data_IF_581696858019
#
_entry.id   IF_581696858019
#
_cell.length_a   1.000
_cell.length_b   1.000
_cell.length_c   1.000
_cell.angle_alpha   90.00
_cell.angle_beta   90.00
_cell.angle_gamma   90.00
#
_symmetry.space_group_name_H-M   'P 1'
#
loop_
_entity.id
_entity.type
_entity.pdbx_description
1 polymer ?
#
# COMPACT_ATOMS: atom_id res chain seq x y z
N UNK A 1 -45.71 37.63 3.08
CA UNK A 1 -44.84 38.54 2.36
C UNK A 1 -43.42 38.39 2.44
N UNK A 2 -43.10 38.62 0.99
CA UNK A 2 -41.28 38.61 0.34
C UNK A 2 -40.92 37.32 0.89
N UNK A 3 -40.61 36.00 0.15
CA UNK A 3 -39.72 35.45 -0.56
C UNK A 3 -38.81 36.37 -1.03
N UNK A 4 -37.78 37.10 -1.49
CA UNK A 4 -37.47 37.64 -1.84
C UNK A 4 -36.47 36.54 -2.85
N UNK A 5 -36.28 37.23 -4.11
CA UNK A 5 -35.40 36.41 -5.29
C UNK A 5 -34.03 36.85 -5.27
N UNK A 6 -33.31 35.18 -5.06
CA UNK A 6 -31.88 35.13 -5.11
C UNK A 6 -31.63 34.84 -6.42
N UNK A 7 -31.69 34.79 -7.27
CA UNK A 7 -31.95 33.76 -8.61
C UNK A 7 -30.69 34.91 -10.07
N UNK A 8 -30.21 36.13 -9.54
CA UNK A 8 -29.93 36.76 -11.14
C UNK A 8 -27.92 35.80 -11.18
N UNK A 9 -27.88 36.02 -10.01
CA UNK A 9 -26.27 35.43 -9.89
C UNK A 9 -25.75 34.38 -10.14
N UNK A 10 -26.67 33.36 -9.92
CA UNK A 10 -26.46 31.75 -10.32
C UNK A 10 -26.19 31.30 -11.54
N UNK A 11 -27.19 31.72 -11.94
CA UNK A 11 -27.72 31.20 -13.44
C UNK A 11 -26.15 31.00 -14.77
N UNK A 12 -25.22 31.27 -14.28
CA UNK A 12 -24.01 30.89 -15.19
C UNK A 12 -23.43 29.83 -14.34
N UNK A 13 -23.29 30.03 -13.85
CA UNK A 13 -22.47 28.59 -12.08
C UNK A 13 -23.45 27.52 -12.46
N UNK A 14 -24.69 27.42 -12.31
CA UNK A 14 -25.69 26.25 -12.57
C UNK A 14 -25.84 25.88 -13.84
N UNK A 15 -25.72 25.78 -15.28
CA UNK A 15 -25.78 25.74 -16.06
C UNK A 15 -24.21 25.42 -17.04
N UNK A 16 -25.08 23.79 -17.92
CA UNK A 16 -23.80 23.41 -18.61
C UNK A 16 -23.95 23.00 -19.94
N UNK A 17 -23.66 23.29 -20.67
CA UNK A 17 -23.34 22.74 -22.50
C UNK A 17 -23.55 21.53 -22.70
N UNK A 18 -24.98 20.70 -23.47
CA UNK A 18 -24.60 19.66 -22.98
C UNK A 18 -23.42 18.82 -24.49
N UNK A 19 -22.66 17.74 -24.23
CA UNK A 19 -21.90 17.44 -25.13
C UNK A 19 -22.84 16.51 -26.21
N UNK A 20 -24.30 16.04 -26.40
CA UNK A 20 -24.33 15.07 -27.02
C UNK A 20 -26.02 15.25 -26.47
N UNK A 21 -27.41 14.94 -27.70
CA UNK A 21 -28.88 15.04 -27.70
C UNK A 21 -28.86 13.80 -26.24
N UNK A 22 -29.57 14.15 -25.67
CA UNK A 22 -30.27 13.40 -24.58
C UNK A 22 -32.36 13.09 -24.06
N UNK A 23 -32.18 12.95 -25.10
CA UNK A 23 -33.58 12.46 -25.71
C UNK A 23 -34.12 13.51 -26.27
N UNK A 24 -35.61 13.47 -26.86
CA UNK A 24 -36.25 14.58 -27.22
C UNK A 24 -35.55 15.86 -27.33
N UNK A 25 -35.63 16.63 -25.82
CA UNK A 25 -35.75 18.09 -26.11
C UNK A 25 -34.44 18.25 -25.78
N UNK A 26 -33.69 17.89 -24.95
CA UNK A 26 -32.07 18.31 -24.57
C UNK A 26 -30.98 18.04 -25.66
N UNK A 27 -30.82 18.60 -26.67
CA UNK A 27 -30.22 18.77 -27.77
C UNK A 27 -28.29 19.36 -27.16
N UNK A 28 -27.61 18.48 -28.57
CA UNK A 28 -26.32 18.94 -27.55
C UNK A 28 -26.09 20.88 -28.69
N UNK A 29 -24.86 20.71 -27.91
CA UNK A 29 -25.11 22.58 -27.53
C UNK A 29 -25.37 23.21 -27.22
N UNK A 30 -27.16 23.22 -26.41
CA UNK A 30 -27.85 24.29 -26.21
C UNK A 30 -27.14 23.60 -24.05
N UNK A 31 -27.56 24.91 -24.06
CA UNK A 31 -27.57 24.98 -22.33
C UNK A 31 -28.46 24.19 -21.06
N UNK A 32 -28.42 23.65 -20.36
CA UNK A 32 -29.36 23.02 -19.50
C UNK A 32 -28.10 23.49 -17.88
N UNK A 33 -30.01 23.10 -17.25
CA UNK A 33 -29.90 23.87 -15.83
C UNK A 33 -29.45 22.42 -15.23
N UNK A 34 -28.28 22.46 -13.92
CA UNK A 34 -28.07 21.44 -13.07
C UNK A 34 -28.15 21.89 -11.84
N UNK A 35 -28.14 21.33 -11.09
CA UNK A 35 -28.65 21.52 -9.16
C UNK A 35 -28.32 20.46 -8.83
N UNK A 36 -27.10 20.81 -8.06
CA UNK A 36 -26.04 20.00 -6.84
C UNK A 36 -26.90 20.47 -5.74
N UNK A 37 -27.26 19.04 -4.94
CA UNK A 37 -27.06 18.89 -3.42
C UNK A 37 -27.10 18.02 -2.74
N UNK A 38 -25.89 18.45 -1.95
CA UNK A 38 -25.17 17.73 -1.16
C UNK A 38 -25.85 16.79 -0.39
N UNK A 39 -25.64 15.75 -0.31
CA UNK A 39 -25.57 14.61 0.46
C UNK A 39 -24.79 13.93 1.09
N UNK A 40 -24.69 13.59 2.34
CA UNK A 40 -23.96 12.96 3.55
C UNK A 40 -22.63 14.28 3.63
N UNK A 41 -21.59 13.74 4.73
CA UNK A 41 -20.54 14.47 5.18
C UNK A 41 -19.32 14.72 4.16
N UNK A 42 -19.03 15.96 4.82
CA UNK A 42 -17.68 16.20 3.66
C UNK A 42 -16.59 15.59 4.19
N UNK A 43 -15.49 15.49 3.87
CA UNK A 43 -14.10 14.50 4.10
C UNK A 43 -13.26 15.50 3.00
N UNK A 44 -11.96 15.84 4.03
CA UNK A 44 -10.78 16.16 3.25
C UNK A 44 -9.65 15.24 3.80
N UNK A 45 -9.08 14.73 2.45
CA UNK A 45 -8.38 13.61 2.94
C UNK A 45 -6.52 14.20 2.38
N UNK A 46 -6.11 13.54 2.95
CA UNK A 46 -4.57 13.48 3.14
C UNK A 46 -3.61 11.99 2.53
N UNK A 47 -2.71 12.36 1.67
CA UNK A 47 -2.29 10.88 1.23
C UNK A 47 -0.90 10.71 2.42
N UNK A 48 -1.21 9.51 3.13
CA UNK A 48 -0.13 9.27 4.15
C UNK A 48 0.59 7.92 3.79
N UNK A 49 -0.07 7.50 3.01
CA UNK A 49 0.85 5.98 2.43
C UNK A 49 0.39 5.25 1.29
N UNK A 50 1.56 4.73 0.76
CA UNK A 50 0.71 3.94 -0.63
C UNK A 50 1.44 2.58 -0.55
N UNK A 51 0.95 1.60 -0.37
CA UNK A 51 1.34 0.06 -0.28
C UNK A 51 0.85 -0.85 -1.91
N UNK A 52 1.50 -1.97 -1.99
CA UNK A 52 1.09 -2.85 -3.04
C UNK A 52 0.07 -3.64 -2.72
N UNK A 53 -0.96 -3.67 -3.33
CA UNK A 53 -2.51 -4.76 -3.23
C UNK A 53 -2.97 -4.23 -1.90
N UNK A 54 -3.63 -4.84 -1.63
CA UNK A 54 -4.79 -4.95 -0.13
C UNK A 54 -3.92 -4.89 1.06
N UNK A 55 -3.60 -3.95 1.20
CA UNK A 55 -3.35 -3.84 2.96
C UNK A 55 -2.24 -4.42 3.25
N UNK A 56 -1.61 -6.00 2.17
CA UNK A 56 -0.61 -6.72 2.52
C UNK A 56 1.31 -6.54 1.86
N UNK A 57 1.17 -5.67 0.77
CA UNK A 57 2.04 -5.76 -0.22
C UNK A 57 2.75 -4.63 0.29
N UNK A 58 4.33 -4.29 -0.13
CA UNK A 58 5.80 -3.50 0.20
C UNK A 58 4.99 -1.83 0.21
N UNK A 59 5.78 -1.30 0.80
CA UNK A 59 5.55 0.26 1.22
C UNK A 59 5.61 1.03 -0.41
N UNK A 60 4.74 1.81 -0.98
CA UNK A 60 5.94 2.10 -2.15
C UNK A 60 6.08 3.83 -1.76
N UNK A 61 5.35 4.19 -0.69
CA UNK A 61 5.38 5.78 -0.36
C UNK A 61 5.16 5.70 1.26
N UNK A 62 5.85 6.74 2.13
CA UNK A 62 5.14 7.16 3.20
C UNK A 62 5.43 8.63 3.67
N UNK A 63 4.49 9.84 3.80
CA UNK A 63 4.60 10.77 4.34
C UNK A 63 6.07 11.11 5.51
N UNK A 64 6.02 10.03 6.63
CA UNK A 64 6.91 10.25 7.34
C UNK A 64 8.23 9.85 7.36
N UNK A 65 8.62 8.78 6.03
CA UNK A 65 9.70 8.31 5.58
C UNK A 65 10.06 6.86 6.39
N UNK A 66 10.62 5.88 5.95
CA UNK A 66 10.75 4.47 6.46
C UNK A 66 11.17 4.27 8.09
N UNK A 67 11.20 5.44 8.82
CA UNK A 67 11.84 5.47 9.94
C UNK A 67 11.12 4.85 11.22
N UNK A 68 9.40 5.18 11.28
CA UNK A 68 8.57 4.64 11.84
C UNK A 68 8.23 3.24 11.75
N UNK A 69 8.58 3.17 11.25
CA UNK A 69 7.82 1.42 11.08
C UNK A 69 8.38 0.77 10.39
N UNK A 70 9.27 0.14 10.89
CA UNK A 70 10.18 -1.15 10.80
C UNK A 70 11.49 -0.74 9.77
N UNK A 71 12.35 -1.50 10.23
CA UNK A 71 13.88 -1.87 9.63
C UNK A 71 13.38 -2.98 9.11
N UNK A 72 13.49 -3.04 7.37
CA UNK A 72 13.55 -3.83 6.66
C UNK A 72 14.11 -5.17 7.57
N UNK A 73 13.49 -6.43 6.70
CA UNK A 73 14.04 -7.79 7.67
C UNK A 73 16.13 -8.17 7.27
N UNK A 74 16.49 -7.44 8.46
CA UNK A 74 17.72 -8.09 9.06
C UNK A 74 17.30 -9.44 9.25
N UNK A 75 16.27 -9.93 9.50
CA UNK A 75 15.83 -11.33 9.90
C UNK A 75 15.80 -12.79 8.99
N UNK A 76 15.84 -12.12 7.07
CA UNK A 76 16.27 -12.95 6.83
C UNK A 76 18.00 -13.11 6.39
N UNK A 77 18.48 -12.03 6.23
CA UNK A 77 20.08 -12.29 6.82
C UNK A 77 20.25 -13.41 7.88
N UNK A 78 20.19 -12.84 8.91
CA UNK A 78 20.51 -14.01 10.25
C UNK A 78 19.81 -14.91 10.25
N UNK A 79 18.89 -15.08 10.16
CA UNK A 79 18.41 -17.13 10.12
C UNK A 79 18.83 -17.68 8.66
N UNK A 80 19.81 -16.90 7.70
CA UNK A 80 20.61 -18.01 6.80
C UNK A 80 22.57 -17.77 7.57
N UNK A 81 22.45 -17.11 8.08
CA UNK A 81 24.13 -16.99 8.87
C UNK A 81 23.63 -17.67 10.26
N UNK A 82 22.13 -17.66 10.79
CA UNK A 82 22.42 -18.95 12.03
C UNK A 82 22.29 -20.33 11.84
N UNK A 83 21.93 -20.65 10.40
CA UNK A 83 21.76 -21.97 10.04
C UNK A 83 22.63 -22.32 9.23
N UNK A 84 23.77 -21.39 8.72
CA UNK A 84 25.03 -21.88 8.42
C UNK A 84 25.95 -22.12 9.59
N UNK A 85 25.22 -21.27 10.68
CA UNK A 85 27.19 -21.30 11.46
C UNK A 85 26.86 -22.92 12.37
N UNK A 86 25.14 -23.29 12.21
CA UNK A 86 25.15 -24.82 12.82
C UNK A 86 25.39 -25.72 12.10
N UNK A 87 25.02 -25.64 10.63
CA UNK A 87 25.74 -26.56 10.10
C UNK A 87 27.21 -26.51 9.69
N UNK A 88 27.82 -25.49 9.66
CA UNK A 88 28.90 -25.80 10.47
C UNK A 88 30.04 -26.22 11.23
N UNK A 89 29.40 -26.02 12.49
CA UNK A 89 29.35 -26.42 13.47
C UNK A 89 29.10 -28.04 13.93
N UNK A 90 28.29 -28.83 13.33
CA UNK A 90 27.82 -30.23 13.05
C UNK A 90 28.52 -30.91 12.37
N UNK A 91 29.14 -30.12 10.89
CA UNK A 91 29.88 -30.79 10.50
C UNK A 91 31.24 -31.26 11.19
N UNK A 92 31.81 -29.78 11.87
CA UNK A 92 33.15 -29.88 12.70
C UNK A 92 32.83 -30.40 14.16
N UNK A 93 32.02 -30.75 14.77
CA UNK A 93 31.72 -32.16 15.63
C UNK A 93 31.69 -33.58 14.68
N UNK A 94 31.23 -33.75 14.05
CA UNK A 94 31.17 -35.11 13.40
C UNK A 94 32.69 -35.55 13.13
N UNK A 95 32.90 -34.71 12.10
CA UNK A 95 34.58 -34.59 11.56
C UNK A 95 35.99 -35.13 13.01
N UNK A 96 34.92 -34.38 14.18
CA UNK A 96 36.18 -34.17 15.45
C UNK A 96 35.90 -36.07 16.27
N UNK A 97 34.58 -36.50 16.11
CA UNK A 97 34.13 -37.64 16.73
C UNK A 97 34.70 -39.01 15.60
N UNK A 98 34.53 -38.65 14.34
CA UNK A 98 35.36 -39.69 13.61
C UNK A 98 36.76 -39.73 13.61
N UNK A 99 37.75 -38.76 13.88
CA UNK A 99 38.33 -38.43 13.69
C UNK A 99 39.31 -39.37 15.52
N UNK A 100 38.78 -39.37 16.68
CA UNK A 100 38.55 -40.10 18.12
C UNK A 100 38.17 -41.35 17.67
N UNK A 101 37.34 -41.87 17.19
CA UNK A 101 36.95 -43.53 16.65
C UNK A 101 38.52 -44.20 15.98
N UNK A 102 38.74 -43.28 15.13
CA UNK A 102 39.79 -43.84 14.29
C UNK A 102 41.00 -44.13 15.05
N UNK A 103 41.37 -43.22 16.09
CA UNK A 103 42.19 -43.23 17.09
C UNK A 103 42.09 -44.37 18.40
N UNK A 104 41.15 -44.63 18.72
CA UNK A 104 40.46 -45.64 19.74
C UNK A 104 40.94 -46.88 18.81
N UNK A 105 40.27 -47.25 17.54
CA UNK A 105 40.16 -48.35 16.83
C UNK A 105 41.78 -48.75 16.15
N UNK A 106 42.39 -47.62 16.41
CA UNK A 106 44.11 -47.70 15.64
C UNK A 106 45.48 -48.29 17.02
N UNK A 107 44.93 -47.89 18.28
CA UNK A 107 45.23 -48.07 19.44
C UNK A 107 44.61 -49.59 20.26
N UNK A 108 44.23 -50.56 19.37
CA UNK A 108 43.82 -51.55 19.95
C UNK A 108 44.64 -53.13 19.08
N UNK A 109 45.77 -52.91 18.63
CA UNK A 109 46.16 -54.22 17.86
C UNK A 109 47.49 -54.40 18.36
#
# INVERSE_FOLDING_TARGET
>A
AGYGSESEADEEAATVALASDLGRVNKASSKSAVRLQEIGPRMTLQLMKVEEGLCTGGVIFSEYGYGAEKKPDKQEATREDEENDQDEDEDAREDDDEMEEDTEDGEED
#
